data_IF_420927557322
#
_entry.id   IF_420927557322
#
_cell.length_a   1.000
_cell.length_b   1.000
_cell.length_c   1.000
_cell.angle_alpha   90.00
_cell.angle_beta   90.00
_cell.angle_gamma   90.00
#
_symmetry.space_group_name_H-M   'P 1'
#
loop_
_entity.id
_entity.type
_entity.pdbx_description
1 polymer ?
#
# COMPACT_ATOMS: atom_id res chain seq x y z
N UNK A 1 8.87 -10.02 17.36
CA UNK A 1 9.54 -9.70 16.51
C UNK A 1 8.65 -9.97 15.08
N UNK A 2 8.63 -8.04 14.79
CA UNK A 2 7.89 -8.20 13.56
C UNK A 2 9.05 -8.02 12.23
N UNK A 3 8.57 -9.31 11.46
CA UNK A 3 8.97 -9.38 10.34
C UNK A 3 8.60 -8.22 9.55
N UNK A 4 9.65 -8.04 8.45
CA UNK A 4 8.79 -6.98 7.97
C UNK A 4 8.46 -7.45 6.58
N UNK A 5 7.31 -7.24 6.37
CA UNK A 5 6.72 -8.04 5.13
C UNK A 5 7.35 -7.45 4.00
N UNK A 6 7.54 -8.39 2.95
CA UNK A 6 8.53 -8.37 2.07
C UNK A 6 8.12 -7.50 0.83
N UNK A 7 8.90 -6.42 0.91
CA UNK A 7 9.23 -4.41 0.41
C UNK A 7 8.29 -4.91 -0.96
N UNK A 8 8.90 -5.93 -1.90
CA UNK A 8 8.35 -6.36 -3.25
C UNK A 8 6.50 -6.76 -3.24
N UNK A 9 6.40 -7.48 -2.31
CA UNK A 9 4.88 -7.89 -1.99
C UNK A 9 3.62 -6.81 -1.65
N UNK A 10 4.53 -6.10 -0.99
CA UNK A 10 3.73 -4.89 -0.23
C UNK A 10 4.00 -3.55 -1.10
N UNK A 11 4.77 -3.43 -2.01
CA UNK A 11 4.80 -2.90 -3.08
C UNK A 11 3.69 -3.34 -4.11
N UNK A 12 3.55 -4.23 -4.79
CA UNK A 12 2.53 -4.68 -5.53
C UNK A 12 1.08 -4.65 -4.85
N UNK A 13 0.93 -4.92 -3.92
CA UNK A 13 -0.33 -4.86 -3.16
C UNK A 13 -0.78 -3.46 -3.11
N UNK A 14 0.15 -2.52 -3.21
CA UNK A 14 -0.37 -1.36 -3.05
C UNK A 14 -0.03 -0.53 -4.34
N UNK A 15 0.42 -0.94 -5.20
CA UNK A 15 -0.01 -0.59 -6.51
C UNK A 15 -0.93 -1.28 -7.15
N UNK A 16 -1.19 -2.12 -7.25
CA UNK A 16 -2.83 -2.82 -7.44
C UNK A 16 -3.97 -2.15 -6.57
N UNK A 17 -3.64 -1.88 -5.55
CA UNK A 17 -4.89 -0.90 -4.81
C UNK A 17 -5.05 0.42 -5.30
N UNK A 18 -3.86 0.88 -6.56
CA UNK A 18 -4.34 2.42 -7.08
C UNK A 18 -4.90 2.09 -8.10
N UNK A 19 -5.04 1.10 -8.78
CA UNK A 19 -6.09 0.98 -9.99
C UNK A 19 -7.30 0.51 -10.03
N UNK A 20 -8.25 0.48 -8.60
CA UNK A 20 -9.04 -0.27 -8.26
C UNK A 20 -9.95 1.27 -7.72
N UNK A 21 -11.40 1.17 -7.79
CA UNK A 21 -12.02 2.01 -6.97
C UNK A 21 -13.53 1.93 -6.20
N UNK A 22 -14.51 2.35 -5.80
CA UNK A 22 -15.10 1.54 -4.72
C UNK A 22 -16.20 1.75 -5.74
N UNK A 23 -17.00 1.22 -6.06
CA UNK A 23 -18.49 0.88 -6.26
C UNK A 23 -19.23 1.87 -6.19
N UNK A 24 -20.02 2.67 -6.39
CA UNK A 24 -20.85 3.46 -5.51
C UNK A 24 -21.67 3.12 -5.08
N UNK A 25 -22.39 3.44 -4.03
CA UNK A 25 -23.47 2.82 -3.13
C UNK A 25 -23.25 1.02 -2.05
N UNK A 26 -21.75 0.66 -2.82
CA UNK A 26 -21.02 -0.43 -1.90
C UNK A 26 -20.14 0.09 -1.39
N UNK A 27 -20.15 -0.51 0.43
CA UNK A 27 -19.16 -0.64 1.23
C UNK A 27 -18.14 -1.66 0.69
N UNK A 28 -16.72 -1.85 0.62
CA UNK A 28 -16.00 -2.72 0.40
C UNK A 28 -15.83 -3.13 1.83
N UNK A 29 -15.99 -2.89 2.87
CA UNK A 29 -15.75 -3.66 4.54
C UNK A 29 -16.59 -4.82 4.17
N UNK A 30 -18.05 -4.40 3.82
CA UNK A 30 -19.05 -5.57 4.12
C UNK A 30 -18.91 -6.86 2.99
N UNK A 31 -18.38 -5.92 1.66
CA UNK A 31 -18.24 -7.24 0.53
C UNK A 31 -17.14 -7.80 0.83
N UNK A 32 -16.19 -7.32 0.75
CA UNK A 32 -14.88 -8.16 1.19
C UNK A 32 -14.59 -9.02 2.34
N UNK A 33 -15.55 -8.33 3.22
CA UNK A 33 -15.11 -9.43 4.78
C UNK A 33 -14.84 -10.55 4.49
N UNK A 34 -16.31 -11.24 3.73
CA UNK A 34 -16.06 -12.85 3.66
C UNK A 34 -14.45 -13.59 2.83
N UNK A 35 -14.13 -12.66 2.10
CA UNK A 35 -12.68 -12.63 1.36
C UNK A 35 -11.73 -12.32 2.34
N UNK A 36 -11.61 -11.50 3.35
CA UNK A 36 -10.64 -11.18 4.23
C UNK A 36 -10.57 -12.32 5.33
N UNK A 37 -11.92 -12.61 5.84
CA UNK A 37 -11.92 -14.05 6.63
C UNK A 37 -11.20 -15.19 6.26
N UNK A 38 -11.10 -15.45 5.09
CA UNK A 38 -10.43 -16.64 4.51
C UNK A 38 -9.21 -16.85 3.99
N UNK A 39 -8.64 -15.56 4.09
CA UNK A 39 -7.05 -15.36 3.47
C UNK A 39 -6.83 -14.90 4.85
N UNK A 40 -6.97 -14.28 6.00
CA UNK A 40 -6.51 -14.75 7.71
C UNK A 40 -6.65 -16.11 8.14
N UNK A 41 -7.63 -16.83 7.55
CA UNK A 41 -7.54 -18.39 8.20
C UNK A 41 -6.00 -19.34 7.93
N UNK A 42 -6.27 -20.24 8.65
CA UNK A 42 -4.97 -21.11 8.56
C UNK A 42 -4.88 -21.79 7.31
N UNK A 43 -6.11 -21.93 6.79
CA UNK A 43 -6.31 -22.29 5.57
C UNK A 43 -5.26 -22.26 4.30
N UNK A 44 -4.88 -23.42 3.42
CA UNK A 44 -4.10 -23.07 2.84
C UNK A 44 -4.75 -22.63 0.95
N UNK A 45 -4.18 -21.74 0.69
CA UNK A 45 -4.52 -21.48 -0.82
C UNK A 45 -4.42 -22.13 -2.20
N UNK A 46 -5.58 -23.05 -2.40
CA UNK A 46 -4.88 -23.86 -3.78
C UNK A 46 -5.22 -22.60 -4.45
N UNK A 47 -4.08 -23.55 -5.60
CA UNK A 47 -3.77 -22.42 -6.94
C UNK A 47 -4.85 -21.77 -7.87
N UNK A 48 -6.03 -22.43 -7.86
CA UNK A 48 -7.67 -21.56 -8.25
C UNK A 48 -7.86 -21.00 -7.31
N UNK A 49 -7.85 -20.85 -5.94
CA UNK A 49 -7.61 -19.37 -5.12
C UNK A 49 -6.59 -18.41 -5.71
N UNK A 50 -6.07 -18.95 -5.85
CA UNK A 50 -4.78 -18.04 -6.39
C UNK A 50 -5.13 -17.38 -7.20
N UNK A 51 -5.37 -17.92 -8.14
CA UNK A 51 -5.66 -17.61 -9.53
C UNK A 51 -7.04 -16.64 -9.84
N UNK A 52 -8.03 -16.97 -9.31
CA UNK A 52 -9.06 -15.97 -8.45
C UNK A 52 -8.61 -14.42 -8.35
N UNK A 53 -8.19 -14.57 -7.12
CA UNK A 53 -7.18 -13.61 -6.40
C UNK A 53 -6.37 -12.89 -7.35
N UNK A 54 -5.75 -13.75 -8.93
CA UNK A 54 -4.86 -12.89 -9.36
C UNK A 54 -5.63 -12.31 -10.90
N UNK A 55 -7.10 -13.08 -11.36
CA UNK A 55 -8.18 -11.85 -11.37
C UNK A 55 -9.07 -10.59 -11.36
N UNK A 56 -9.06 -11.16 -9.76
CA UNK A 56 -9.42 -9.82 -8.62
C UNK A 56 -8.52 -8.58 -9.19
N UNK A 57 -7.48 -8.44 -8.90
CA UNK A 57 -6.34 -7.97 -8.50
C UNK A 57 -6.12 -6.46 -10.16
N UNK A 58 -6.51 -7.52 -11.30
CA UNK A 58 -6.24 -7.14 -12.67
C UNK A 58 -7.35 -7.08 -12.70
N UNK A 59 -8.43 -6.49 -12.09
CA UNK A 59 -9.74 -6.12 -12.82
C UNK A 59 -10.53 -7.11 -13.78
N UNK A 60 -10.44 -8.35 -13.74
CA UNK A 60 -10.62 -8.75 -14.87
C UNK A 60 -11.37 -10.26 -14.58
N UNK A 61 -12.16 -10.15 -13.13
CA UNK A 61 -13.23 -10.94 -12.89
C UNK A 61 -14.48 -10.65 -13.84
N UNK A 62 -15.00 -11.80 -14.74
CA UNK A 62 -16.12 -11.53 -15.55
C UNK A 62 -17.11 -11.83 -14.99
N UNK A 63 -18.30 -10.98 -14.95
CA UNK A 63 -19.37 -11.07 -14.50
C UNK A 63 -20.48 -12.21 -15.19
N UNK A 64 -19.65 -12.98 -14.50
CA UNK A 64 -20.32 -14.75 -15.00
C UNK A 64 -21.42 -14.95 -14.04
N UNK A 65 -22.91 -14.95 -14.63
CA UNK A 65 -23.62 -16.29 -13.55
C UNK A 65 -22.87 -16.97 -12.62
N UNK A 66 -23.44 -17.43 -11.22
CA UNK A 66 -22.34 -18.13 -10.95
C UNK A 66 -22.80 -19.18 -11.09
N UNK A 67 -21.93 -20.25 -11.34
CA UNK A 67 -22.62 -21.65 -11.71
C UNK A 67 -23.04 -22.59 -10.50
N UNK A 68 -23.56 -23.09 -10.46
CA UNK A 68 -24.06 -24.52 -9.57
C UNK A 68 -23.28 -25.00 -8.96
N UNK A 69 -22.91 -25.30 -7.49
CA UNK A 69 -21.52 -25.56 -7.08
C UNK A 69 -20.13 -24.56 -6.66
N UNK A 70 -20.50 -23.26 -6.99
CA UNK A 70 -19.50 -22.06 -6.88
C UNK A 70 -19.10 -22.49 -5.25
N UNK A 71 -17.39 -22.54 -5.22
CA UNK A 71 -17.10 -22.78 -3.83
C UNK A 71 -16.88 -21.77 -3.62
N UNK A 72 -16.75 -21.41 -1.62
CA UNK A 72 -17.11 -19.99 -1.01
C UNK A 72 -15.62 -19.27 -1.14
N UNK A 73 -15.13 -19.93 -1.84
CA UNK A 73 -13.58 -18.67 -2.27
C UNK A 73 -13.73 -18.00 -3.16
N UNK A 74 -14.67 -18.53 -4.47
CA UNK A 74 -14.87 -18.06 -5.47
C UNK A 74 -15.83 -16.87 -5.14
N UNK A 75 -17.08 -16.91 -4.59
CA UNK A 75 -17.96 -16.56 -3.82
C UNK A 75 -17.64 -15.45 -3.35
N UNK A 76 -16.55 -15.45 -2.15
CA UNK A 76 -16.28 -14.78 -1.81
C UNK A 76 -15.44 -13.73 -2.52
N UNK A 77 -14.11 -13.90 -3.39
CA UNK A 77 -13.61 -13.06 -4.44
C UNK A 77 -14.75 -12.41 -5.18
N UNK A 78 -15.53 -13.21 -5.66
CA UNK A 78 -16.45 -12.19 -6.66
C UNK A 78 -17.15 -11.53 -6.14
N UNK A 79 -17.80 -11.61 -4.54
CA UNK A 79 -18.34 -10.26 -3.89
C UNK A 79 -17.57 -9.38 -3.65
N UNK A 80 -16.16 -9.45 -3.30
CA UNK A 80 -14.83 -8.28 -3.18
C UNK A 80 -15.08 -7.65 -4.76
N UNK A 81 -14.86 -8.60 -5.21
CA UNK A 81 -14.26 -7.92 -6.99
C UNK A 81 -15.80 -6.91 -7.22
N UNK A 82 -17.28 -7.38 -6.86
CA UNK A 82 -18.38 -6.45 -7.04
C UNK A 82 -17.87 -4.84 -6.59
N UNK A 83 -17.35 -4.75 -5.21
CA UNK A 83 -17.06 -3.52 -4.32
C UNK A 83 -16.34 -2.89 -5.40
N UNK A 84 -15.58 -3.28 -5.98
CA UNK A 84 -14.37 -2.54 -6.99
C UNK A 84 -14.89 -2.25 -8.04
N UNK A 85 -14.31 -1.30 -8.87
CA UNK A 85 -14.67 -0.72 -10.25
C UNK A 85 -13.07 -0.02 -10.90
N UNK A 86 -12.63 -0.01 -11.99
CA UNK A 86 -11.48 0.84 -12.96
C UNK A 86 -11.19 1.91 -12.28
N UNK A 87 -10.44 2.32 -11.98
CA UNK A 87 -10.43 3.73 -11.41
C UNK A 87 -10.05 4.67 -12.59
N UNK A 88 -10.25 5.80 -12.37
CA UNK A 88 -9.88 7.13 -13.24
C UNK A 88 -8.79 7.21 -13.50
N UNK A 89 -7.97 6.95 -12.86
CA UNK A 89 -6.31 7.51 -13.82
C UNK A 89 -5.53 6.19 -13.79
N UNK A 90 -5.89 4.77 -13.47
CA UNK A 90 -4.91 3.75 -13.45
C UNK A 90 -5.53 2.56 -14.21
N UNK A 91 -5.13 1.97 -14.80
CA UNK A 91 -5.91 0.39 -15.63
C UNK A 91 -5.39 -0.22 -14.02
N UNK A 92 -6.47 -1.10 -13.23
CA UNK A 92 -6.25 -2.91 -12.75
C UNK A 92 -5.35 -3.43 -13.75
N UNK A 93 -5.52 -3.47 -14.53
CA UNK A 93 -4.84 -5.11 -15.66
C UNK A 93 -3.34 -4.44 -15.42
N UNK A 94 -2.99 -3.50 -15.54
CA UNK A 94 -1.35 -2.49 -15.68
C UNK A 94 -0.84 -2.28 -14.21
N UNK A 95 -1.82 -2.36 -13.51
CA UNK A 95 -1.23 -1.71 -11.85
C UNK A 95 -1.19 -2.90 -11.08
N UNK A 96 -2.18 -4.09 -11.15
CA UNK A 96 -2.60 -5.26 -10.70
C UNK A 96 -1.05 -6.35 -11.20
N UNK A 97 -0.89 -6.15 -12.28
CA UNK A 97 -0.21 -7.35 -12.88
C UNK A 97 0.85 -8.14 -12.04
N UNK A 98 2.17 -6.95 -11.73
CA UNK A 98 3.01 -7.57 -10.49
C UNK A 98 2.47 -8.39 -9.34
N UNK A 99 0.98 -8.00 -8.70
CA UNK A 99 0.68 -8.56 -7.69
C UNK A 99 0.20 -9.92 -8.26
N UNK A 100 -0.84 -9.68 -9.31
CA UNK A 100 -0.78 -11.04 -9.89
C UNK A 100 0.17 -12.06 -10.62
N UNK A 101 1.04 -11.34 -10.77
CA UNK A 101 2.22 -12.28 -11.01
C UNK A 101 2.78 -12.93 -10.22
N UNK A 102 2.64 -12.47 -8.80
CA UNK A 102 3.23 -13.31 -7.61
C UNK A 102 2.59 -14.16 -7.22
N UNK A 103 1.01 -13.92 -7.70
CA UNK A 103 -0.07 -14.90 -6.92
C UNK A 103 -0.02 -15.87 -7.77
N UNK A 104 0.49 -15.64 -8.88
CA UNK A 104 0.66 -17.25 -10.15
C UNK A 104 1.47 -18.01 -9.93
N UNK A 105 2.40 -17.56 -8.62
CA UNK A 105 3.94 -17.93 -8.86
C UNK A 105 3.59 -18.93 -7.70
N UNK A 106 4.63 -19.26 -6.57
CA UNK A 106 4.76 -20.31 -5.63
C UNK A 106 3.55 -19.53 -4.67
N UNK A 107 2.61 -20.66 -4.15
CA UNK A 107 1.66 -20.57 -3.39
C UNK A 107 2.27 -20.73 -1.90
N UNK A 108 3.22 -21.20 -2.07
CA UNK A 108 3.95 -21.48 -0.48
C UNK A 108 4.90 -20.12 -0.13
N UNK A 109 4.53 -19.16 -0.79
CA UNK A 109 4.85 -17.90 -0.43
C UNK A 109 4.38 -17.00 0.40
N UNK A 110 3.01 -17.09 0.36
CA UNK A 110 1.76 -16.46 1.12
C UNK A 110 1.76 -16.60 2.53
N UNK A 111 2.72 -15.99 3.37
CA UNK A 111 2.82 -16.36 4.78
C UNK A 111 1.15 -15.61 5.41
N UNK A 112 1.50 -15.27 7.09
CA UNK A 112 0.43 -14.65 6.84
C UNK A 112 0.07 -13.14 7.18
N UNK A 113 1.31 -12.07 6.97
CA UNK A 113 1.85 -11.00 6.84
C UNK A 113 1.05 -10.74 5.48
N UNK A 114 1.28 -11.56 4.27
CA UNK A 114 1.14 -11.11 2.44
C UNK A 114 -0.57 -11.35 2.70
N UNK A 115 -1.20 -12.47 3.27
CA UNK A 115 -2.53 -12.33 3.20
C UNK A 115 -3.30 -11.27 4.39
N UNK A 116 -2.42 -10.81 5.33
CA UNK A 116 -3.28 -9.71 5.49
C UNK A 116 -2.87 -8.38 5.18
N UNK A 117 -2.34 -8.20 3.98
CA UNK A 117 -2.41 -7.58 3.15
C UNK A 117 -3.31 -7.54 1.67
N UNK A 118 -3.27 -8.76 1.60
CA UNK A 118 -4.39 -8.92 0.37
C UNK A 118 -5.83 -8.71 1.01
N UNK A 119 -5.84 -8.64 2.63
CA UNK A 119 -7.20 -8.75 3.63
C UNK A 119 -7.25 -7.39 3.44
N UNK A 120 -6.59 -6.36 3.86
CA UNK A 120 -6.57 -5.23 4.14
C UNK A 120 -7.01 -4.39 2.60
N UNK A 121 -6.40 -4.84 1.37
CA UNK A 121 -6.82 -4.76 0.13
C UNK A 121 -8.17 -4.49 -0.66
N UNK A 122 -8.30 -5.76 0.47
CA UNK A 122 -10.26 -6.22 -0.33
C UNK A 122 -11.03 -5.04 0.45
N UNK A 123 -10.71 -5.31 1.98
CA UNK A 123 -11.90 -4.47 2.66
C UNK A 123 -11.59 -3.12 2.78
N UNK A 124 -10.49 -2.18 1.79
CA UNK A 124 -9.98 -1.19 1.36
C UNK A 124 -10.18 -0.25 2.43
N UNK A 125 -9.70 -1.19 3.40
CA UNK A 125 -8.69 -0.51 4.63
C UNK A 125 -7.78 0.22 4.44
N UNK A 126 -6.38 -0.24 3.20
CA UNK A 126 -5.74 0.23 3.06
C UNK A 126 -5.93 2.08 1.96
N UNK A 127 -7.30 2.07 1.70
CA UNK A 127 -7.72 3.07 1.88
C UNK A 127 -8.25 4.14 2.45
N UNK A 128 -8.71 3.48 3.57
CA UNK A 128 -9.25 4.47 4.80
C UNK A 128 -8.58 5.07 5.10
N UNK A 129 -6.76 4.58 5.83
CA UNK A 129 -5.94 5.01 5.86
C UNK A 129 -4.71 5.32 4.84
N UNK A 130 -4.60 6.80 5.29
CA UNK A 130 -3.60 7.51 4.44
C UNK A 130 -3.66 7.99 2.95
N UNK A 131 -3.69 8.55 2.32
CA UNK A 131 -2.86 9.57 1.50
C UNK A 131 -2.13 8.93 1.40
N UNK A 132 -1.44 8.64 -0.28
CA UNK A 132 -0.20 8.56 -0.87
C UNK A 132 0.72 8.25 -0.08
N UNK A 133 1.23 7.00 0.03
CA UNK A 133 2.32 6.50 1.27
C UNK A 133 3.22 7.59 1.59
N UNK A 134 3.03 8.08 2.46
CA UNK A 134 3.92 9.34 3.34
C UNK A 134 5.24 8.89 3.24
N UNK A 135 6.24 8.99 2.27
CA UNK A 135 8.08 8.04 2.47
C UNK A 135 8.24 8.46 4.09
N UNK A 136 8.27 7.06 5.04
CA UNK A 136 8.77 7.51 5.77
C UNK A 136 10.08 8.28 6.52
N UNK A 137 10.66 9.07 7.58
CA UNK A 137 11.97 9.96 7.69
C UNK A 137 12.80 8.80 7.42
N UNK A 138 12.97 7.39 6.90
CA UNK A 138 13.97 6.59 6.78
C UNK A 138 14.02 6.56 5.69
N UNK A 139 12.94 6.98 4.54
CA UNK A 139 12.85 6.48 3.52
C UNK A 139 13.89 7.42 2.24
N UNK A 140 15.02 6.30 1.63
CA UNK A 140 15.91 7.08 1.09
C UNK A 140 16.06 8.40 0.17
N UNK A 141 14.45 8.20 -0.37
CA UNK A 141 14.05 9.44 -1.19
C UNK A 141 13.51 10.81 -0.08
N UNK A 142 13.62 10.43 1.23
CA UNK A 142 13.28 11.23 1.90
C UNK A 142 14.50 12.18 2.99
N UNK A 143 15.09 11.20 2.66
CA UNK A 143 16.79 11.55 3.47
C UNK A 143 17.68 12.32 2.36
N UNK A 144 17.27 11.65 1.30
CA UNK A 144 18.39 12.88 0.12
C UNK A 144 17.70 13.92 -0.35
N UNK A 145 16.65 13.96 -0.09
CA UNK A 145 15.71 15.54 0.01
C UNK A 145 15.61 16.57 0.82
N UNK A 146 15.78 15.95 2.24
CA UNK A 146 16.30 16.53 2.94
C UNK A 146 17.78 17.22 3.32
N UNK A 147 18.46 16.04 2.98
CA UNK A 147 20.05 16.79 2.75
C UNK A 147 20.16 17.46 1.85
N UNK A 148 19.23 17.57 0.96
CA UNK A 148 19.20 18.53 -0.20
C UNK A 148 18.96 19.60 0.55
N UNK A 149 18.08 20.03 1.12
CA UNK A 149 17.26 21.40 1.19
C UNK A 149 18.64 21.68 2.22
N UNK A 150 19.15 21.22 3.55
CA UNK A 150 20.36 21.38 4.26
C UNK A 150 21.05 21.85 4.24
N UNK A 151 21.78 21.38 3.26
CA UNK A 151 23.10 21.63 2.27
C UNK A 151 22.46 23.23 1.77
N UNK A 152 21.85 23.49 1.24
CA UNK A 152 21.41 24.50 0.77
C UNK A 152 21.13 25.71 1.59
N UNK A 153 20.69 25.16 2.97
CA UNK A 153 20.32 26.20 4.01
C UNK A 153 21.89 26.31 4.46
N UNK A 154 22.97 25.62 4.53
CA UNK A 154 24.12 25.87 4.99
C UNK A 154 25.25 27.02 3.94
N UNK A 155 24.53 26.86 3.19
CA UNK A 155 25.29 27.60 2.27
C UNK A 155 24.82 29.21 1.94
N UNK A 156 23.09 29.27 3.18
CA UNK A 156 22.94 30.71 3.14
C UNK A 156 21.77 30.95 2.56
N UNK A 157 21.27 29.67 1.58
CA UNK A 157 20.43 30.04 1.05
C UNK A 157 18.66 30.36 2.03
N UNK A 158 17.77 30.48 1.68
CA UNK A 158 16.37 30.99 2.31
C UNK A 158 15.66 29.69 1.86
N UNK A 159 15.29 29.18 3.23
CA UNK A 159 14.64 27.65 3.13
C UNK A 159 13.48 27.69 2.12
N UNK A 160 12.61 28.81 1.74
CA UNK A 160 11.69 29.19 0.28
C UNK A 160 12.19 28.33 -0.89
N UNK A 161 13.41 29.19 -1.29
CA UNK A 161 14.48 29.15 -2.42
C UNK A 161 15.07 27.74 -2.71
N UNK A 162 15.75 27.29 -1.00
CA UNK A 162 16.32 26.09 -1.35
C UNK A 162 15.12 24.69 -1.45
N UNK A 163 13.88 25.10 -1.00
CA UNK A 163 12.82 24.23 -1.24
C UNK A 163 12.22 24.08 -2.64
N UNK A 164 12.31 25.29 -3.56
CA UNK A 164 11.64 25.36 -4.92
C UNK A 164 12.83 24.72 -5.64
N UNK A 165 14.23 24.76 -5.59
CA UNK A 165 15.38 24.26 -5.67
C UNK A 165 15.28 22.86 -5.82
N UNK A 166 15.26 22.49 -4.89
CA UNK A 166 15.21 21.00 -4.36
C UNK A 166 13.91 20.19 -5.01
N UNK A 167 12.51 21.03 -4.85
CA UNK A 167 11.99 20.68 -6.30
C UNK A 167 12.01 20.17 -7.31
N UNK A 168 12.28 20.95 -7.95
CA UNK A 168 12.72 21.05 -9.17
C UNK A 168 14.05 19.81 -9.68
N UNK A 169 14.98 19.70 -8.68
CA UNK A 169 16.06 19.28 -9.07
C UNK A 169 15.39 17.40 -8.78
N UNK A 170 14.88 17.08 -7.77
CA UNK A 170 13.93 15.81 -7.59
C UNK A 170 12.71 15.43 -7.98
N UNK A 171 12.07 16.46 -9.31
CA UNK A 171 11.18 16.37 -10.48
C UNK A 171 10.19 16.35 -9.69
N UNK A 172 9.43 16.71 -8.45
CA UNK A 172 8.48 16.61 -7.43
C UNK A 172 8.07 17.99 -6.97
N UNK A 173 6.82 18.02 -6.64
CA UNK A 173 6.14 19.17 -6.38
C UNK A 173 7.07 19.98 -4.67
N UNK A 174 6.68 21.44 -4.56
CA UNK A 174 7.24 22.10 -3.01
C UNK A 174 6.73 21.65 -2.54
N UNK A 175 5.22 21.33 -2.58
CA UNK A 175 4.64 20.46 -1.17
C UNK A 175 5.26 19.44 -0.60
N UNK A 176 5.91 18.33 -1.77
CA UNK A 176 6.43 17.38 -1.03
C UNK A 176 7.47 17.73 -0.34
N UNK A 177 8.43 18.43 -0.57
CA UNK A 177 9.69 19.00 0.12
C UNK A 177 9.38 19.15 1.12
N UNK A 178 8.16 20.08 1.65
CA UNK A 178 7.63 20.80 3.13
C UNK A 178 6.92 19.40 3.85
N UNK A 179 6.57 18.44 2.98
CA UNK A 179 6.26 16.81 4.20
C UNK A 179 7.15 16.31 4.20
N UNK A 180 8.28 16.11 3.89
CA UNK A 180 9.31 15.60 4.22
C UNK A 180 10.10 16.09 4.77
N UNK A 181 10.82 17.71 5.28
CA UNK A 181 11.18 18.10 5.78
C UNK A 181 10.62 17.89 7.35
N UNK A 182 8.82 18.11 7.04
CA UNK A 182 8.05 17.75 8.11
C UNK A 182 8.11 16.15 9.08
N UNK A 183 8.29 15.38 8.08
CA UNK A 183 8.46 14.49 8.64
C UNK A 183 9.71 13.89 9.28
N UNK A 184 10.76 14.14 8.47
CA UNK A 184 12.45 14.74 9.22
C UNK A 184 11.78 15.05 10.69
N UNK A 185 11.81 16.33 10.86
CA UNK A 185 11.50 16.85 11.89
C UNK A 185 10.67 16.06 13.05
N UNK A 186 9.51 15.75 13.01
CA UNK A 186 8.87 15.06 13.84
C UNK A 186 9.46 13.69 14.53
N UNK A 187 10.36 12.86 13.75
CA UNK A 187 11.71 11.78 13.96
C UNK A 187 12.70 12.59 14.78
N UNK A 188 13.48 13.67 14.42
CA UNK A 188 14.30 14.22 15.22
C UNK A 188 13.59 14.61 16.92
N UNK A 189 12.59 15.14 16.88
CA UNK A 189 11.94 15.48 18.21
C UNK A 189 11.39 14.11 18.90
N UNK A 190 10.69 12.92 18.02
CA UNK A 190 10.97 11.64 18.95
C UNK A 190 12.42 11.12 19.32
N UNK A 191 13.26 11.38 18.61
CA UNK A 191 14.65 10.66 18.99
C UNK A 191 15.15 11.76 20.17
N UNK A 192 14.83 12.91 20.17
CA UNK A 192 15.30 13.86 21.51
C UNK A 192 14.45 13.34 22.51
N UNK A 193 12.93 13.65 22.83
CA UNK A 193 12.22 12.57 23.69
C UNK A 193 12.79 11.15 24.18
N UNK A 194 13.10 10.86 23.44
CA UNK A 194 14.05 9.31 23.74
C UNK A 194 15.30 8.91 24.33
N UNK A 195 15.75 10.42 24.33
CA UNK A 195 17.47 10.54 24.50
C UNK A 195 17.01 11.29 26.02
N UNK A 196 16.44 12.18 26.28
CA UNK A 196 15.86 12.78 27.24
C UNK A 196 15.12 12.07 28.74
N UNK A 197 14.24 11.28 28.57
CA UNK A 197 13.57 9.62 29.00
C UNK A 197 14.76 8.73 29.61
N UNK A 198 16.22 8.82 28.84
CA UNK A 198 16.92 7.81 29.23
C UNK A 198 17.95 8.23 30.52
N UNK A 199 17.75 9.78 30.68
CA UNK A 199 18.55 10.38 30.89
C UNK A 199 18.10 10.76 32.80
N UNK A 200 16.49 10.54 32.94
CA UNK A 200 15.54 10.81 34.16
C UNK A 200 16.03 9.66 35.19
N UNK A 201 16.08 8.31 34.55
CA UNK A 201 16.72 7.40 35.47
C UNK A 201 17.58 7.05 35.56
N UNK A 202 18.81 7.64 35.87
CA UNK A 202 20.01 8.07 36.67
C UNK A 202 20.48 8.73 38.09
#
# INVERSE_FOLDING_TARGET
MIVPCDTDFAHAVRLAATGLRTASGIDPEIEGAPLAAILCSDRALDPDALELLARLVTGNLRKVIPPAGESIMAHAVRRAGTAWRKGKDADPTTTGAPLAAILRGDPARLGPGERALLADMVTGELRRGQSAPTKGAGHPDVLAVVEAVNKRLNEGDKLEFASEFVAAQFEIDKRTVFNYLKIAREREAMIGKATDIKSEDK
#
